data_IF_905941795315
#
_entry.id   IF_905941795315
#
_cell.length_a   1.000
_cell.length_b   1.000
_cell.length_c   1.000
_cell.angle_alpha   90.00
_cell.angle_beta   90.00
_cell.angle_gamma   90.00
#
_symmetry.space_group_name_H-M   'P 1'
#
loop_
_entity.id
_entity.type
_entity.pdbx_description
1 polymer ?
#
# COMPACT_ATOMS: atom_id res chain seq x y z
N UNK A 1 12.33 2.95 9.77
CA UNK A 1 11.36 3.46 10.84
C UNK A 1 10.18 3.99 10.93
N UNK A 2 8.98 3.46 10.02
CA UNK A 2 7.77 3.64 9.91
C UNK A 2 6.52 3.10 9.80
N UNK A 3 7.02 1.59 9.87
CA UNK A 3 6.06 0.53 10.04
C UNK A 3 5.56 0.04 11.21
N UNK A 4 6.41 0.36 12.68
CA UNK A 4 6.27 0.53 13.98
C UNK A 4 4.81 1.22 14.41
N UNK A 5 4.78 2.66 13.70
CA UNK A 5 3.81 3.32 14.05
C UNK A 5 2.17 2.78 13.85
N UNK A 6 1.67 2.02 13.23
CA UNK A 6 0.88 1.37 12.49
C UNK A 6 0.46 0.37 13.53
N UNK A 7 1.20 -0.71 13.41
CA UNK A 7 1.43 -1.93 14.52
C UNK A 7 0.85 -1.14 16.33
N UNK A 8 1.75 -0.38 16.64
CA UNK A 8 1.79 0.01 18.09
C UNK A 8 0.46 0.35 18.09
N UNK A 9 -0.82 1.28 17.60
CA UNK A 9 -1.92 1.56 17.70
C UNK A 9 -2.94 0.12 18.17
N UNK A 10 -2.45 -0.88 18.09
CA UNK A 10 -3.49 -2.46 17.93
C UNK A 10 -4.14 -2.76 16.21
N UNK A 11 -3.74 -2.14 15.60
CA UNK A 11 -4.39 -2.25 14.60
C UNK A 11 -3.50 -3.42 13.48
N UNK A 12 -4.58 -4.03 13.41
CA UNK A 12 -3.51 -5.83 12.56
C UNK A 12 -3.71 -5.45 11.09
N UNK A 13 -2.14 -5.30 10.41
CA UNK A 13 -2.23 -5.24 9.14
C UNK A 13 -2.55 -6.65 8.78
N UNK A 14 -2.93 -6.57 7.79
CA UNK A 14 -4.02 -7.98 6.92
C UNK A 14 -2.76 -7.99 5.48
N UNK A 15 -2.20 -7.52 5.54
CA UNK A 15 -1.16 -7.64 4.62
C UNK A 15 0.31 -7.06 4.23
N UNK A 16 1.35 -7.32 3.97
CA UNK A 16 2.68 -6.62 4.65
C UNK A 16 2.63 -5.45 3.67
N UNK A 17 3.67 -4.46 3.80
CA UNK A 17 3.60 -2.71 3.98
C UNK A 17 4.70 -3.17 2.29
N UNK A 18 4.27 -2.66 1.41
CA UNK A 18 4.63 -3.43 0.05
C UNK A 18 4.82 -1.86 -0.72
N UNK A 19 5.88 -1.75 -2.41
CA UNK A 19 5.57 -0.90 -2.97
C UNK A 19 5.19 -1.79 -4.30
N UNK A 20 3.90 -1.24 -4.44
CA UNK A 20 2.58 -1.84 -5.59
C UNK A 20 2.16 -0.80 -5.91
N UNK A 21 1.54 -0.96 -7.70
CA UNK A 21 0.61 -0.14 -7.91
C UNK A 21 1.31 0.92 -8.03
N UNK A 22 1.97 0.95 -9.45
CA UNK A 22 2.98 2.46 -9.69
C UNK A 22 4.02 2.82 -8.69
N UNK A 23 4.56 2.70 -7.64
CA UNK A 23 5.35 3.03 -7.41
C UNK A 23 4.72 3.99 -5.60
N UNK A 24 2.89 3.60 -5.57
CA UNK A 24 2.57 3.33 -4.34
C UNK A 24 2.99 2.78 -3.06
N UNK A 25 3.08 2.78 -1.80
CA UNK A 25 3.19 2.12 -0.25
C UNK A 25 1.82 2.40 -0.19
N UNK A 26 1.78 0.44 -0.39
CA UNK A 26 0.41 0.36 0.47
C UNK A 26 0.68 -0.09 1.78
N UNK A 27 -0.83 -0.37 2.50
CA UNK A 27 -0.99 -1.29 3.46
C UNK A 27 -2.47 -1.94 3.73
N UNK A 28 -3.57 -2.63 4.05
CA UNK A 28 -4.65 -2.67 4.71
C UNK A 28 -4.82 -3.46 5.56
N UNK A 29 -6.22 -2.78 6.31
CA UNK A 29 -6.69 -2.77 7.25
C UNK A 29 -8.05 -3.37 6.86
N UNK A 30 -8.82 -3.88 8.28
CA UNK A 30 -10.17 -3.81 8.46
C UNK A 30 -10.56 -2.99 9.58
N UNK A 31 -11.51 -2.46 9.32
CA UNK A 31 -12.10 -1.42 10.19
C UNK A 31 -13.36 -2.48 11.49
N UNK A 32 -13.74 -1.58 12.42
CA UNK A 32 -14.72 -2.23 12.83
C UNK A 32 -16.45 -2.60 12.40
N UNK A 33 -16.06 -2.46 11.29
CA UNK A 33 -17.75 -2.47 11.02
C UNK A 33 -17.83 -3.77 9.15
N UNK A 34 -16.18 -3.78 9.27
CA UNK A 34 -15.52 -5.16 8.63
C UNK A 34 -15.76 -4.72 7.25
N UNK A 35 -15.70 -3.45 7.21
CA UNK A 35 -14.75 -2.84 5.42
C UNK A 35 -13.40 -2.95 5.62
N UNK A 36 -12.77 -3.26 4.41
CA UNK A 36 -11.43 -3.46 3.83
C UNK A 36 -11.19 -2.02 3.53
N UNK A 37 -10.07 -1.72 3.98
CA UNK A 37 -9.64 0.18 3.56
C UNK A 37 -8.36 -0.64 3.19
N UNK A 38 -8.14 0.24 1.88
CA UNK A 38 -6.71 -0.08 1.39
C UNK A 38 -6.18 1.12 1.31
N UNK A 39 -4.94 1.75 1.92
CA UNK A 39 -4.73 2.95 2.16
C UNK A 39 -3.43 2.78 1.56
N UNK A 40 -2.67 3.78 0.73
CA UNK A 40 -1.82 4.15 -0.30
C UNK A 40 -0.94 5.37 -0.21
N UNK A 41 0.55 5.36 -0.48
CA UNK A 41 1.09 6.43 -0.49
C UNK A 41 1.81 6.67 -1.52
N UNK A 42 1.90 7.36 -2.55
CA UNK A 42 3.10 7.64 -3.71
C UNK A 42 4.20 8.09 -3.19
N UNK A 43 5.28 6.84 -3.25
CA UNK A 43 6.78 6.98 -2.53
C UNK A 43 7.78 7.42 -3.89
N UNK A 44 6.85 6.98 -5.22
CA UNK A 44 7.99 7.08 -6.05
C UNK A 44 6.60 7.15 -7.56
N UNK A 45 6.76 8.73 -7.89
CA UNK A 45 6.49 9.12 -8.99
C UNK A 45 6.69 8.66 -10.61
N UNK A 46 5.79 7.93 -11.09
CA UNK A 46 6.26 7.04 -12.04
C UNK A 46 5.99 8.07 -13.01
N UNK A 47 6.01 8.24 -14.69
CA UNK A 47 5.86 8.47 -15.87
C UNK A 47 5.19 7.67 -16.51
N UNK A 48 4.55 8.05 -17.48
CA UNK A 48 2.94 7.22 -18.45
C UNK A 48 3.89 5.92 -18.89
N UNK A 49 5.39 5.50 -19.60
CA UNK A 49 5.48 5.29 -20.09
C UNK A 49 6.04 3.81 -19.06
N UNK A 50 6.81 3.90 -17.94
CA UNK A 50 6.94 3.34 -16.72
C UNK A 50 5.68 2.52 -16.68
N UNK A 51 4.56 3.46 -16.17
CA UNK A 51 3.24 3.04 -15.76
C UNK A 51 2.42 1.70 -16.72
N UNK A 52 2.90 1.74 -17.90
CA UNK A 52 2.26 1.18 -19.17
C UNK A 52 3.24 0.14 -18.80
N UNK A 53 4.55 0.02 -18.98
CA UNK A 53 5.21 -1.33 -18.90
C UNK A 53 5.43 -2.00 -17.44
N UNK A 54 4.94 -1.33 -16.54
CA UNK A 54 4.57 -2.04 -15.01
C UNK A 54 3.09 -3.16 -15.04
N UNK A 55 2.33 -2.48 -15.95
CA UNK A 55 1.08 -2.89 -16.33
C UNK A 55 1.45 -4.34 -17.53
N UNK A 56 2.19 -4.16 -18.09
CA UNK A 56 2.56 -5.20 -19.20
C UNK A 56 3.16 -6.79 -18.32
N UNK A 57 3.85 -6.20 -17.67
CA UNK A 57 4.54 -7.60 -16.69
C UNK A 57 4.01 -7.12 -14.77
N UNK A 58 3.25 -7.93 -14.78
CA UNK A 58 2.97 -7.72 -13.34
C UNK A 58 3.30 -8.40 -12.17
#
# INVERSE_FOLDING_TARGET
>A
MRDSAVIAKGVKLEQDIKTEYWGDRGFTVRDIDGYTLNIYKTVKQMTMDEIADAARNP
#
